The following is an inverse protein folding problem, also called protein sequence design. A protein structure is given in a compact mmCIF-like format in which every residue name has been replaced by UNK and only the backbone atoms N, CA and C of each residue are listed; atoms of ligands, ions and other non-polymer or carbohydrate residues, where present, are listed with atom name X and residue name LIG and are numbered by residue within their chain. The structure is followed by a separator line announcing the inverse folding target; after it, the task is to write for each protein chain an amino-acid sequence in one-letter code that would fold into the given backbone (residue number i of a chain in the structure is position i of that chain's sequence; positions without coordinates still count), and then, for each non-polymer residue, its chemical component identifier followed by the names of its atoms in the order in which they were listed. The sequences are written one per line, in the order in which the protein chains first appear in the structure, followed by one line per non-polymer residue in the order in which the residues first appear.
data_IF_293168157821
#
_entry.id   IF_293168157821
#
_cell.length_a   1.000
_cell.length_b   1.000
_cell.length_c   1.000
_cell.angle_alpha   90.00
_cell.angle_beta   90.00
_cell.angle_gamma   90.00
#
_symmetry.space_group_name_H-M   'P 1'
#
loop_
_entity.id
_entity.type
_entity.pdbx_description
1 polymer ?
#
# COMPACT_ATOMS: atom_id res chain seq x y z
N UNK A 1 -12.83 14.56 -17.79
CA UNK A 1 -11.93 13.29 -18.40
C UNK A 1 -10.98 13.26 -17.61
N UNK A 2 -10.86 13.91 -17.07
CA UNK A 2 -9.84 14.09 -15.67
C UNK A 2 -9.92 13.30 -14.51
N UNK A 3 -10.92 13.73 -14.17
CA UNK A 3 -11.32 12.39 -12.73
C UNK A 3 -11.02 10.94 -12.74
N UNK A 4 -11.36 10.30 -13.99
CA UNK A 4 -11.63 8.67 -14.51
C UNK A 4 -9.94 8.48 -14.16
N UNK A 5 -9.18 9.55 -15.00
CA UNK A 5 -7.53 9.20 -15.08
C UNK A 5 -6.77 9.17 -13.32
N UNK A 6 -7.63 9.80 -12.37
CA UNK A 6 -7.16 10.12 -11.16
C UNK A 6 -7.29 8.67 -10.20
N UNK A 7 -8.85 8.60 -10.45
CA UNK A 7 -8.81 6.92 -9.69
C UNK A 7 -8.39 5.88 -10.46
N UNK A 8 -8.28 5.66 -11.54
CA UNK A 8 -7.10 4.42 -11.47
C UNK A 8 -6.11 4.48 -11.42
N UNK A 9 -5.13 5.55 -11.01
CA UNK A 9 -3.71 5.76 -11.15
C UNK A 9 -4.06 5.96 -9.35
N UNK A 10 -4.91 5.79 -8.26
CA UNK A 10 -4.98 5.77 -6.82
C UNK A 10 -4.89 4.22 -6.77
N UNK A 11 -5.58 3.76 -7.64
CA UNK A 11 -6.10 2.54 -6.87
C UNK A 11 -4.64 1.47 -7.42
N UNK A 12 -3.85 2.04 -8.42
CA UNK A 12 -2.69 1.20 -9.01
C UNK A 12 -1.82 1.70 -8.08
N UNK A 13 -2.23 2.39 -7.29
CA UNK A 13 -0.52 2.99 -6.69
C UNK A 13 -0.90 2.36 -5.15
N UNK A 14 -2.16 2.19 -4.94
CA UNK A 14 -2.77 1.39 -3.36
C UNK A 14 -2.11 0.07 -3.41
N UNK A 15 -2.71 -0.51 -4.60
CA UNK A 15 -2.54 -2.12 -5.17
C UNK A 15 -0.98 -2.17 -5.32
N UNK A 16 0.23 -1.04 -5.64
CA UNK A 16 1.59 -1.44 -5.57
C UNK A 16 2.41 -1.35 -4.73
N UNK A 17 1.31 -0.45 -3.29
CA UNK A 17 1.93 -0.31 -1.81
C UNK A 17 2.04 -1.45 -1.59
N UNK A 18 0.66 -1.70 -1.81
CA UNK A 18 0.43 -3.53 -0.48
C UNK A 18 1.17 -4.71 -1.03
N UNK A 19 1.05 -4.40 -2.13
CA UNK A 19 2.07 -6.23 -2.97
C UNK A 19 3.47 -5.62 -2.59
N UNK A 20 3.97 -4.41 -2.65
CA UNK A 20 5.03 -3.96 -2.05
C UNK A 20 5.91 -4.36 -0.85
N UNK A 21 4.66 -4.18 0.33
CA UNK A 21 4.55 -4.56 1.73
C UNK A 21 4.47 -5.91 1.68
N UNK A 22 3.72 -6.72 0.85
CA UNK A 22 3.63 -8.57 1.24
C UNK A 22 5.33 -8.85 0.52
N UNK A 23 5.67 -8.62 -0.54
CA UNK A 23 7.38 -8.68 -0.92
C UNK A 23 7.73 -8.50 0.35
N UNK A 24 8.12 -7.46 0.67
CA UNK A 24 8.87 -6.51 1.69
C UNK A 24 9.01 -7.78 2.86
N UNK A 25 7.84 -8.41 3.50
CA UNK A 25 7.95 -9.27 4.51
C UNK A 25 8.50 -11.32 4.08
N UNK A 26 7.68 -11.12 2.90
CA UNK A 26 8.61 -12.44 2.06
C UNK A 26 9.96 -12.49 2.57
N UNK A 27 10.36 -11.80 1.71
CA UNK A 27 12.16 -11.07 1.61
C UNK A 27 12.78 -11.50 3.08
N UNK A 28 11.90 -11.09 4.00
CA UNK A 28 12.87 -10.84 5.32
C UNK A 28 12.48 -11.99 6.17
N UNK A 29 11.38 -13.14 5.34
CA UNK A 29 11.04 -14.48 5.85
C UNK A 29 12.17 -15.11 5.56
N UNK A 30 11.96 -14.91 3.88
CA UNK A 30 13.25 -15.37 3.47
C UNK A 30 14.67 -15.38 3.97
N UNK A 31 15.31 -14.33 4.12
CA UNK A 31 16.48 -14.18 4.95
C UNK A 31 16.92 -14.31 6.41
N UNK A 32 15.60 -14.62 7.11
CA UNK A 32 15.41 -15.11 7.93
C UNK A 32 15.94 -17.03 8.36
N UNK A 33 15.20 -17.46 7.02
CA UNK A 33 15.51 -18.69 6.95
C UNK A 33 16.89 -18.92 6.99
N UNK A 34 17.36 -18.24 5.99
CA UNK A 34 18.39 -18.71 5.21
C UNK A 34 19.87 -18.69 6.25
N UNK A 35 19.58 -17.62 7.78
CA UNK A 35 20.42 -17.27 8.63
C UNK A 35 19.95 -18.53 9.73
N UNK A 36 19.03 -19.69 9.74
CA UNK A 36 18.85 -20.33 10.51
C UNK A 36 18.25 -19.74 11.64
N UNK A 37 17.29 -18.66 11.33
CA UNK A 37 16.42 -18.38 12.46
C UNK A 37 15.41 -19.01 11.86
N UNK A 38 13.78 -18.93 13.13
CA UNK A 38 12.66 -18.89 13.13
C UNK A 38 11.77 -17.85 12.88
N UNK A 39 11.38 -17.57 11.50
CA UNK A 39 10.57 -16.10 11.16
C UNK A 39 9.45 -16.48 11.66
N UNK A 40 9.02 -15.05 12.36
CA UNK A 40 7.78 -14.70 13.06
C UNK A 40 6.91 -13.48 12.33
N UNK A 41 5.96 -13.73 11.84
CA UNK A 41 5.24 -12.81 10.89
C UNK A 41 4.88 -11.40 11.65
N UNK A 42 4.98 -10.16 11.09
CA UNK A 42 4.53 -9.32 11.56
C UNK A 42 3.39 -9.15 11.98
N UNK A 43 2.84 -8.55 12.82
CA UNK A 43 1.07 -8.17 13.33
C UNK A 43 0.59 -7.61 12.27
N UNK A 44 -0.93 -7.53 12.13
CA UNK A 44 -1.78 -6.43 11.00
C UNK A 44 -1.69 -5.31 11.04
N UNK A 45 -1.67 -4.55 12.24
CA UNK A 45 -1.34 -3.32 12.59
C UNK A 45 0.10 -2.63 12.01
N UNK A 46 1.39 -3.66 12.39
CA UNK A 46 2.95 -3.34 12.00
C UNK A 46 2.69 -3.38 10.06
N UNK A 47 2.16 -4.24 9.64
CA UNK A 47 1.89 -4.87 7.90
C UNK A 47 0.94 -3.33 7.49
N UNK A 48 -0.23 -3.22 7.77
CA UNK A 48 -1.27 -1.68 7.61
C UNK A 48 -0.31 -0.38 7.76
N UNK A 49 0.68 -0.34 8.85
CA UNK A 49 1.23 1.17 8.85
C UNK A 49 2.55 0.78 7.89
N UNK A 50 3.63 -0.43 7.57
CA UNK A 50 4.39 -0.01 6.40
C UNK A 50 3.47 0.37 5.11
N UNK A 51 2.26 -0.24 4.68
CA UNK A 51 1.48 -0.30 3.52
C UNK A 51 1.09 0.91 3.56
N UNK A 52 0.40 1.63 4.58
CA UNK A 52 0.57 2.95 4.71
C UNK A 52 1.15 4.25 4.16
N UNK A 53 2.75 4.17 5.02
CA UNK A 53 3.88 4.70 4.41
C UNK A 53 4.23 4.71 3.18
N UNK A 54 4.07 3.88 2.29
CA UNK A 54 4.45 3.77 1.06
C UNK A 54 2.97 3.75 0.39
N UNK A 55 2.15 3.94 0.61
CA UNK A 55 0.65 4.59 -0.02
C UNK A 55 0.77 5.96 0.23
N UNK A 56 1.51 6.89 1.75
CA UNK A 56 1.69 8.06 1.88
C UNK A 56 2.45 8.46 0.58
N UNK A 57 4.15 7.76 0.53
CA UNK A 57 5.26 7.95 -0.57
C UNK A 57 4.78 8.08 -1.77
N UNK A 58 3.76 7.15 -2.16
CA UNK A 58 3.23 7.07 -3.45
C UNK A 58 2.12 8.51 -4.01
N UNK A 59 1.52 8.59 -2.60
CA UNK A 59 0.96 9.87 -3.06
C UNK A 59 1.63 11.30 -3.42
N UNK A 60 2.82 11.07 -2.75
CA UNK A 60 3.41 12.24 -2.38
C UNK A 60 4.35 12.99 -3.41
N UNK A 61 4.84 11.76 -4.08
CA UNK A 61 5.61 11.28 -5.31
C UNK A 61 4.41 11.87 -7.02
N UNK A 62 2.43 11.69 -6.53
CA UNK A 62 2.07 12.01 -7.52
C UNK A 62 1.82 13.58 -7.50
N UNK A 63 1.25 14.22 -6.07
CA UNK A 63 1.56 15.36 -5.66
C UNK A 63 2.42 16.65 -6.51
N UNK A 64 3.46 15.53 -6.40
CA UNK A 64 4.96 16.34 -6.79
C UNK A 64 4.44 16.55 -8.52
N UNK A 65 4.64 15.94 -9.20
CA UNK A 65 3.76 15.70 -10.54
C UNK A 65 2.83 17.50 -10.94
N UNK A 66 1.97 16.97 -9.77
CA UNK A 66 0.88 18.07 -10.52
C UNK A 66 0.98 19.80 -10.11
N UNK A 67 0.95 20.41 -10.92
CA UNK A 67 1.62 21.84 -11.27
C UNK A 67 0.73 22.85 -10.49
N UNK A 68 -0.87 22.40 -10.71
CA UNK A 68 -1.95 23.58 -10.70
C UNK A 68 -2.84 23.10 -9.07
N UNK A 69 -2.79 23.46 -8.07
CA UNK A 69 -2.89 23.34 -6.76
C UNK A 69 -4.44 23.21 -6.79
N UNK A 70 -5.30 23.14 -7.90
CA UNK A 70 -6.76 22.59 -7.50
C UNK A 70 -6.65 21.42 -7.88
N UNK A 71 -5.85 20.64 -8.97
CA UNK A 71 -6.12 19.14 -8.88
C UNK A 71 -4.89 18.65 -7.96
N UNK A 72 -4.41 19.29 -7.30
CA UNK A 72 -3.73 18.93 -5.98
C UNK A 72 -4.85 18.48 -4.70
N UNK A 73 -5.72 19.40 -4.39
CA UNK A 73 -7.16 19.36 -4.03
C UNK A 73 -7.81 17.86 -4.10
N UNK A 74 -8.30 17.83 -5.70
CA UNK A 74 -8.96 16.65 -5.73
C UNK A 74 -8.15 15.41 -5.83
N UNK A 75 -6.77 15.63 -6.32
CA UNK A 75 -6.19 14.27 -5.80
C UNK A 75 -5.87 13.87 -3.67
N UNK A 76 -5.80 15.03 -3.40
CA UNK A 76 -5.83 14.38 -1.82
C UNK A 76 -7.41 13.97 -1.52
N UNK A 77 -8.43 14.19 -1.97
CA UNK A 77 -9.64 14.01 -1.69
C UNK A 77 -9.99 12.61 -2.00
N UNK A 78 -9.62 12.17 -3.39
CA UNK A 78 -10.02 10.96 -3.94
C UNK A 78 -8.90 9.92 -3.27
N UNK A 79 -7.77 10.31 -2.97
CA UNK A 79 -6.99 9.64 -1.49
C UNK A 79 -7.69 9.22 -0.59
N UNK A 80 -7.92 10.13 0.05
CA UNK A 80 -8.38 10.30 1.66
C UNK A 80 -9.81 9.13 1.53
N UNK A 81 -10.47 9.21 0.16
CA UNK A 81 -11.84 8.56 0.21
C UNK A 81 -11.64 7.15 -0.13
N UNK A 82 -10.57 7.05 -1.10
CA UNK A 82 -10.20 5.37 -1.36
C UNK A 82 -9.41 4.96 -0.08
N UNK A 83 -8.78 4.92 0.28
CA UNK A 83 -8.08 4.68 2.02
C UNK A 83 -9.62 4.36 2.73
N UNK A 84 -10.45 5.00 2.83
CA UNK A 84 -11.63 4.32 3.51
C UNK A 84 -12.37 3.71 2.78
N UNK A 85 -12.61 3.14 1.56
CA UNK A 85 -13.28 2.10 1.06
C UNK A 85 -13.20 0.86 1.12
N UNK A 86 -14.12 -0.19 1.34
CA UNK A 86 -13.76 -1.51 1.51
C UNK A 86 -13.39 -2.30 0.80
N UNK A 87 -12.79 -2.10 -0.27
CA UNK A 87 -11.57 -2.62 -1.19
C UNK A 87 -10.14 -2.66 -1.00
N UNK A 88 -10.08 -1.07 -0.55
CA UNK A 88 -8.61 -0.75 -0.02
C UNK A 88 -8.58 -1.93 1.34
N UNK A 89 -9.35 -1.67 2.38
CA UNK A 89 -9.06 -2.14 3.74
C UNK A 89 -9.02 -3.78 3.72
N UNK A 90 -9.75 -4.20 2.35
CA UNK A 90 -10.36 -5.75 2.14
C UNK A 90 -8.70 -6.60 0.93
N UNK A 91 -8.03 -5.75 0.89
CA UNK A 91 -6.85 -5.78 -0.16
C UNK A 91 -5.52 -6.17 1.06
N UNK A 92 -5.63 -4.91 1.90
CA UNK A 92 -4.91 -4.86 3.18
C UNK A 92 -4.61 -6.32 3.71
N UNK A 93 -6.18 -7.07 4.10
CA UNK A 93 -6.51 -7.85 4.75
C UNK A 93 -5.99 -8.89 3.85
N UNK A 94 -6.59 -9.26 2.89
CA UNK A 94 -6.26 -10.57 1.96
C UNK A 94 -5.16 -10.82 1.55
N UNK A 95 -4.19 -9.47 1.54
CA UNK A 95 -2.60 -10.06 1.31
C UNK A 95 -1.75 -10.00 2.65
N UNK A 96 -2.45 -9.60 4.05
CA UNK A 96 -1.91 -9.84 5.17
C UNK A 96 -2.21 -11.28 5.60
N UNK A 97 -3.33 -11.81 4.82
CA UNK A 97 -3.21 -13.40 4.95
C UNK A 97 -3.01 -14.57 4.60
N UNK A 98 -2.65 -13.81 3.43
CA UNK A 98 -1.67 -14.29 2.45
C UNK A 98 -0.20 -14.35 2.64
N UNK A 99 0.29 -13.32 3.48
CA UNK A 99 1.76 -13.23 3.82
C UNK A 99 1.39 -14.33 5.12
N UNK A 100 0.24 -14.42 6.33
CA UNK A 100 0.23 -15.41 7.48
C UNK A 100 0.44 -16.74 6.87
N UNK A 101 -0.46 -17.14 5.66
CA UNK A 101 -0.09 -18.62 4.87
C UNK A 101 1.26 -19.38 4.78
N UNK A 102 2.00 -18.14 4.72
CA UNK A 102 3.52 -18.58 4.47
C UNK A 102 4.55 -18.77 5.92
N UNK A 103 4.30 -17.84 6.73
CA UNK A 103 4.94 -18.13 7.71
C UNK A 103 4.75 -19.47 8.34
#
# INVERSE_FOLDING_TARGET
MVLYDFNDKIDEQIDKSVKATLRFYNELRKASILRGESPSPPSFETFSEMAGGLMRASKDLLLDKLRTPSMKDVLEQEWAQKLQNYSTKRLLKDLYERLLARF
#
